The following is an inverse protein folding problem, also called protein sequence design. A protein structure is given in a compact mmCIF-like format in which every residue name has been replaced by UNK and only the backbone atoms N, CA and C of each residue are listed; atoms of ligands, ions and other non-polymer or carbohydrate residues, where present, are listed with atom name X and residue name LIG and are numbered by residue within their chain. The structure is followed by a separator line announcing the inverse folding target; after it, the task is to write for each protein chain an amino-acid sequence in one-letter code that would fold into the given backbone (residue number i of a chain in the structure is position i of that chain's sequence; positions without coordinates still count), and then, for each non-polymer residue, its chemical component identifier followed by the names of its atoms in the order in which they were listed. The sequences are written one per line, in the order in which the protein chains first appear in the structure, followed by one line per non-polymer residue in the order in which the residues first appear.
data_IF_941085296665
#
_entry.id   IF_941085296665
#
_cell.length_a   1.000
_cell.length_b   1.000
_cell.length_c   1.000
_cell.angle_alpha   90.00
_cell.angle_beta   90.00
_cell.angle_gamma   90.00
#
_symmetry.space_group_name_H-M   'P 1'
#
loop_
_entity.id
_entity.type
_entity.pdbx_description
1 polymer ?
#
# COMPACT_ATOMS: atom_id res chain seq x y z
N UNK A 1 14.91 22.02 -20.93
CA UNK A 1 15.09 21.53 -19.47
C UNK A 1 13.55 22.97 -18.76
N UNK A 2 12.43 22.62 -18.68
CA UNK A 2 11.68 22.91 -18.16
C UNK A 2 11.92 23.37 -16.37
N UNK A 3 11.98 24.99 -16.69
CA UNK A 3 12.22 25.80 -15.31
C UNK A 3 11.46 24.78 -14.21
N UNK A 4 11.06 23.97 -13.22
CA UNK A 4 10.20 23.65 -12.13
C UNK A 4 10.66 24.79 -11.20
N UNK A 5 9.92 25.55 -10.72
CA UNK A 5 10.16 26.17 -9.32
C UNK A 5 10.05 25.04 -8.22
N UNK A 6 11.61 25.04 -7.23
CA UNK A 6 11.26 23.79 -6.30
C UNK A 6 9.80 24.71 -4.98
N UNK A 7 9.59 25.35 -4.85
CA UNK A 7 8.51 25.94 -4.37
C UNK A 7 7.08 25.87 -4.63
N UNK A 8 7.21 25.31 -5.88
CA UNK A 8 5.63 25.34 -6.43
C UNK A 8 4.51 24.60 -5.38
N UNK A 9 3.45 25.23 -4.88
CA UNK A 9 2.78 24.97 -3.92
C UNK A 9 2.18 24.75 -4.81
N UNK A 10 1.67 22.98 -4.31
CA UNK A 10 0.48 21.99 -4.64
C UNK A 10 -0.71 22.50 -3.52
N UNK A 11 -2.02 22.92 -4.27
CA UNK A 11 -2.89 22.65 -3.56
C UNK A 11 -3.58 21.29 -3.76
N UNK A 12 -3.96 20.67 -3.26
CA UNK A 12 -4.83 19.53 -2.99
C UNK A 12 -6.29 19.70 -2.92
N UNK A 13 -7.53 19.89 -3.54
CA UNK A 13 -8.42 20.55 -3.91
C UNK A 13 -9.15 18.95 -3.34
N UNK A 14 -9.97 19.06 -2.33
CA UNK A 14 -10.93 18.04 -1.63
C UNK A 14 -12.11 17.91 -2.39
N UNK A 15 -12.69 17.02 -2.80
CA UNK A 15 -14.38 16.93 -3.22
C UNK A 15 -15.08 15.78 -2.26
N UNK A 16 -16.12 16.22 -1.71
CA UNK A 16 -17.11 14.90 -1.21
C UNK A 16 -17.63 13.91 -2.22
N UNK A 17 -17.18 12.82 -1.83
CA UNK A 17 -18.31 11.40 -2.45
C UNK A 17 -19.19 11.42 -1.79
N UNK A 18 -19.99 10.77 -2.52
CA UNK A 18 -21.29 10.24 -1.60
C UNK A 18 -21.56 8.46 -1.55
N UNK A 19 -22.09 8.18 -0.23
CA UNK A 19 -22.21 6.90 0.02
C UNK A 19 -23.38 6.30 -0.46
N UNK A 20 -23.36 5.43 -1.38
CA UNK A 20 -24.52 5.18 -1.95
C UNK A 20 -24.66 3.46 -1.21
N UNK A 21 -26.22 3.38 -0.41
CA UNK A 21 -26.06 1.93 -0.13
C UNK A 21 -27.40 1.50 -0.40
N UNK A 22 -27.32 -0.12 -0.83
CA UNK A 22 -28.18 -1.20 -1.42
C UNK A 22 -28.48 -1.84 -0.40
N UNK A 23 -29.68 -2.01 -0.01
CA UNK A 23 -30.10 -3.44 1.06
C UNK A 23 -30.61 -3.72 -0.30
N UNK A 24 -30.37 -5.43 -0.44
CA UNK A 24 -31.53 -5.87 -1.50
C UNK A 24 -31.98 -6.96 -0.50
N UNK A 25 -33.68 -6.52 -0.80
CA UNK A 25 -34.28 -7.47 0.54
C UNK A 25 -34.62 -8.78 0.31
N UNK A 26 -35.66 -8.44 -1.00
CA UNK A 26 -36.32 -10.24 -1.13
C UNK A 26 -36.99 -9.71 -2.56
N UNK A 27 -36.59 -11.14 -3.36
CA UNK A 27 -37.79 -11.63 -4.65
C UNK A 27 -38.98 -11.68 -4.30
N UNK A 28 -40.05 -12.43 -5.27
CA UNK A 28 -40.89 -12.84 -5.41
C UNK A 28 -41.30 -13.30 -6.63
N UNK A 29 -41.91 -14.41 -6.67
CA UNK A 29 -42.12 -14.91 -8.19
C UNK A 29 -41.38 -15.04 -9.34
N UNK A 30 -40.04 -15.73 -9.01
CA UNK A 30 -38.46 -15.55 -9.79
C UNK A 30 -38.89 -17.00 -10.96
N UNK A 31 -39.47 -17.04 -12.03
CA UNK A 31 -39.18 -17.82 -13.20
C UNK A 31 -38.18 -17.39 -14.24
N UNK A 32 -37.80 -18.76 -14.61
CA UNK A 32 -37.43 -19.05 -16.13
C UNK A 32 -38.33 -19.22 -17.23
N UNK A 33 -39.47 -19.43 -16.88
CA UNK A 33 -41.10 -19.81 -17.25
C UNK A 33 -41.35 -21.40 -17.16
N UNK A 34 -42.60 -21.60 -17.38
CA UNK A 34 -43.64 -22.83 -16.80
C UNK A 34 -42.46 -23.91 -17.15
N UNK A 35 -42.00 -23.76 -18.31
CA UNK A 35 -41.15 -25.12 -19.13
C UNK A 35 -39.89 -25.08 -18.43
N UNK A 36 -38.89 -24.02 -18.04
CA UNK A 36 -37.56 -23.59 -18.09
C UNK A 36 -37.66 -24.32 -16.13
N UNK A 37 -38.70 -23.56 -15.33
CA UNK A 37 -39.18 -24.04 -13.91
C UNK A 37 -38.87 -25.78 -13.44
N UNK A 38 -39.74 -26.36 -14.49
CA UNK A 38 -39.96 -27.61 -14.08
C UNK A 38 -38.46 -28.43 -14.95
N UNK A 39 -37.60 -28.00 -15.70
CA UNK A 39 -36.47 -28.73 -15.67
C UNK A 39 -35.80 -28.33 -14.94
N UNK A 40 -35.59 -26.94 -14.12
CA UNK A 40 -34.35 -26.90 -13.13
C UNK A 40 -35.41 -25.58 -12.19
N UNK A 41 -35.27 -25.49 -11.29
CA UNK A 41 -36.35 -24.16 -10.58
C UNK A 41 -35.42 -23.13 -10.01
N UNK A 42 -35.29 -22.29 -10.19
CA UNK A 42 -34.15 -20.86 -10.20
C UNK A 42 -33.72 -20.90 -8.77
N UNK A 43 -32.27 -20.89 -8.85
CA UNK A 43 -31.13 -20.48 -8.13
C UNK A 43 -30.90 -19.25 -7.66
N UNK A 44 -32.10 -17.97 -7.30
CA UNK A 44 -31.66 -16.89 -7.50
C UNK A 44 -30.35 -16.03 -6.45
N UNK A 45 -29.74 -15.48 -7.48
CA UNK A 45 -29.10 -14.46 -6.60
C UNK A 45 -29.08 -13.18 -7.41
N UNK A 46 -28.51 -11.75 -6.58
CA UNK A 46 -28.61 -10.58 -7.39
C UNK A 46 -27.18 -9.93 -7.67
N UNK A 47 -26.98 -9.62 -8.64
CA UNK A 47 -25.93 -8.86 -9.18
C UNK A 47 -26.08 -7.26 -9.16
N UNK A 48 -25.30 -6.85 -8.33
CA UNK A 48 -25.11 -5.04 -8.41
C UNK A 48 -23.62 -4.54 -9.02
N UNK A 49 -24.32 -3.49 -10.22
CA UNK A 49 -23.07 -2.77 -11.12
C UNK A 49 -23.32 -1.74 -10.95
N UNK A 50 -21.92 -1.13 -11.14
CA UNK A 50 -22.24 0.66 -11.24
C UNK A 50 -21.01 0.91 -11.69
N UNK A 51 -21.35 1.26 -12.94
CA UNK A 51 -19.54 1.80 -14.06
C UNK A 51 -18.46 2.37 -13.60
N UNK A 52 -19.29 3.64 -12.97
CA UNK A 52 -18.71 4.78 -12.35
C UNK A 52 -18.07 4.44 -10.88
N UNK A 53 -18.03 3.13 -10.27
CA UNK A 53 -17.96 3.08 -8.86
C UNK A 53 -16.62 1.79 -9.23
N UNK A 54 -15.34 2.19 -7.87
CA UNK A 54 -14.16 1.54 -8.15
C UNK A 54 -14.27 0.28 -7.94
N UNK A 55 -14.97 -0.23 -7.02
CA UNK A 55 -15.79 -1.74 -6.80
C UNK A 55 -17.18 -1.78 -7.27
N UNK A 56 -16.93 -1.94 -8.71
CA UNK A 56 -18.04 -2.10 -9.61
C UNK A 56 -19.21 -2.91 -9.60
N UNK A 57 -18.78 -3.97 -9.15
CA UNK A 57 -19.52 -5.14 -9.16
C UNK A 57 -19.43 -5.83 -7.12
N UNK A 58 -20.87 -6.40 -7.32
CA UNK A 58 -21.16 -6.75 -5.98
C UNK A 58 -22.09 -7.77 -5.98
N UNK A 59 -22.47 -8.65 -5.18
CA UNK A 59 -23.49 -9.93 -5.48
C UNK A 59 -23.98 -10.39 -4.41
N UNK A 60 -25.23 -10.99 -4.09
CA UNK A 60 -25.91 -11.19 -3.12
C UNK A 60 -25.34 -12.69 -2.96
N UNK A 61 -25.50 -13.91 -1.73
CA UNK A 61 -25.74 -15.30 -2.06
C UNK A 61 -26.71 -15.41 -2.73
N UNK A 62 -26.95 -16.61 -3.18
CA UNK A 62 -27.88 -17.62 -4.09
C UNK A 62 -28.82 -18.14 -2.56
N UNK A 63 -30.31 -18.38 -3.41
CA UNK A 63 -30.50 -19.58 -2.62
C UNK A 63 -31.12 -20.71 -3.51
N UNK A 64 -30.73 -22.05 -2.99
CA UNK A 64 -31.48 -22.94 -4.15
C UNK A 64 -32.46 -23.42 -3.89
N UNK A 65 -33.42 -23.83 -5.47
CA UNK A 65 -34.58 -24.13 -5.59
C UNK A 65 -35.53 -23.13 -4.81
N UNK A 66 -35.33 -21.59 -4.66
CA UNK A 66 -36.10 -20.49 -4.02
C UNK A 66 -36.29 -19.44 -4.78
N UNK A 67 -37.99 -20.01 -5.61
CA UNK A 67 -38.49 -18.55 -6.34
C UNK A 67 -39.16 -17.30 -5.50
N UNK A 68 -38.93 -17.31 -3.72
CA UNK A 68 -39.18 -16.24 -3.26
C UNK A 68 -38.28 -15.72 -2.50
N UNK A 69 -36.92 -15.95 -2.60
CA UNK A 69 -35.62 -15.47 -2.20
C UNK A 69 -35.56 -14.41 -1.13
N UNK A 70 -35.23 -14.23 -0.03
CA UNK A 70 -35.25 -13.21 1.27
C UNK A 70 -33.37 -13.20 1.25
N UNK A 71 -33.05 -11.81 0.91
CA UNK A 71 -31.45 -12.18 0.69
C UNK A 71 -31.31 -10.80 2.29
N UNK A 72 -31.86 -9.89 2.49
CA UNK A 72 -31.34 -9.00 3.09
C UNK A 72 -29.87 -8.45 3.43
N UNK A 73 -29.00 -8.37 2.22
CA UNK A 73 -27.56 -7.90 1.85
C UNK A 73 -27.57 -6.94 1.84
N UNK A 74 -26.86 -6.20 2.59
CA UNK A 74 -26.75 -4.41 2.26
C UNK A 74 -24.99 -4.57 1.45
N UNK A 75 -25.12 -3.58 0.64
CA UNK A 75 -23.66 -3.05 0.26
C UNK A 75 -23.29 -1.42 -0.38
N UNK A 76 -22.20 -1.00 0.08
CA UNK A 76 -22.34 0.61 0.03
C UNK A 76 -21.22 0.50 -1.07
N UNK A 77 -21.73 1.96 -1.64
CA UNK A 77 -20.62 2.13 -3.08
C UNK A 77 -20.21 3.63 -2.63
N UNK A 78 -18.69 3.95 -3.27
CA UNK A 78 -19.03 5.17 -2.89
C UNK A 78 -19.05 5.94 -4.06
N UNK A 79 -19.15 6.86 -4.67
CA UNK A 79 -19.50 7.65 -5.62
C UNK A 79 -18.93 8.93 -5.75
N UNK A 80 -18.30 9.62 -7.13
CA UNK A 80 -18.65 10.63 -7.76
C UNK A 80 -19.72 11.68 -8.01
N UNK A 81 -20.08 12.43 -6.98
CA UNK A 81 -21.43 13.27 -7.11
C UNK A 81 -21.06 13.98 -8.73
N UNK A 82 -20.31 13.78 -9.00
CA UNK A 82 -19.80 14.56 -10.94
C UNK A 82 -20.24 13.86 -11.78
N UNK A 83 -20.42 12.50 -11.43
CA UNK A 83 -20.34 11.15 -12.69
C UNK A 83 -22.08 11.06 -12.82
N UNK A 84 -22.03 10.21 -13.72
CA UNK A 84 -23.59 9.89 -14.20
C UNK A 84 -23.64 8.63 -13.18
N UNK A 85 -24.38 8.45 -11.92
CA UNK A 85 -24.20 7.09 -11.47
C UNK A 85 -25.52 6.29 -11.75
N UNK A 86 -24.93 4.75 -12.38
CA UNK A 86 -26.19 4.67 -12.33
C UNK A 86 -26.24 3.35 -11.62
N UNK A 87 -27.10 2.93 -11.35
CA UNK A 87 -27.03 1.28 -10.66
C UNK A 87 -27.49 0.40 -11.29
N UNK A 88 -26.88 -0.98 -12.13
CA UNK A 88 -27.55 -1.65 -12.84
C UNK A 88 -27.43 -3.15 -11.79
N UNK A 89 -29.12 -3.44 -12.22
CA UNK A 89 -29.27 -4.58 -10.83
C UNK A 89 -29.68 -6.09 -12.36
N UNK A 90 -28.72 -6.67 -12.12
CA UNK A 90 -29.08 -8.17 -12.59
C UNK A 90 -29.66 -9.54 -11.51
N UNK A 91 -30.61 -9.57 -11.90
CA UNK A 91 -31.59 -10.71 -11.29
C UNK A 91 -30.72 -12.32 -12.04
N UNK A 92 -30.16 -13.37 -11.18
CA UNK A 92 -29.09 -14.03 -12.14
C UNK A 92 -29.72 -15.11 -11.44
N UNK A 93 -29.84 -17.04 -12.14
CA UNK A 93 -29.49 -17.86 -11.46
C UNK A 93 -28.20 -18.49 -11.61
N UNK A 94 -28.44 -19.04 -10.62
CA UNK A 94 -26.53 -20.10 -10.44
C UNK A 94 -27.07 -21.75 -11.37
N UNK A 95 -25.67 -21.56 -12.21
CA UNK A 95 -25.97 -22.83 -12.59
C UNK A 95 -24.86 -23.59 -12.62
N UNK A 96 -24.59 -25.22 -12.68
CA UNK A 96 -23.44 -25.85 -12.90
C UNK A 96 -22.08 -25.65 -13.99
N UNK A 97 -22.55 -24.87 -14.67
CA UNK A 97 -22.27 -24.74 -16.01
C UNK A 97 -21.52 -23.27 -16.22
N UNK A 98 -22.55 -22.64 -16.21
CA UNK A 98 -22.85 -21.18 -16.73
C UNK A 98 -24.31 -20.40 -15.94
N UNK A 99 -24.27 -19.41 -14.90
CA UNK A 99 -25.24 -18.87 -14.57
C UNK A 99 -25.84 -18.20 -15.82
N UNK A 100 -27.13 -18.25 -15.76
CA UNK A 100 -27.92 -17.42 -16.37
C UNK A 100 -28.46 -15.92 -16.20
N UNK A 101 -29.06 -15.30 -16.96
CA UNK A 101 -29.58 -13.73 -16.68
C UNK A 101 -31.02 -14.13 -16.85
N UNK A 102 -31.67 -13.83 -15.60
CA UNK A 102 -33.26 -14.13 -15.98
C UNK A 102 -33.86 -12.34 -15.90
N UNK A 103 -32.91 -11.19 -15.96
CA UNK A 103 -33.33 -9.88 -16.31
C UNK A 103 -32.51 -9.11 -15.72
N UNK A 104 -32.38 -7.67 -16.65
CA UNK A 104 -31.74 -6.64 -16.20
C UNK A 104 -32.50 -5.57 -16.04
N UNK A 105 -32.25 -4.20 -14.73
CA UNK A 105 -32.86 -3.62 -14.59
C UNK A 105 -32.22 -2.51 -13.88
N UNK A 106 -32.02 -1.28 -14.60
CA UNK A 106 -31.18 -0.13 -13.96
C UNK A 106 -32.08 1.01 -13.38
N UNK A 107 -31.40 1.90 -12.45
CA UNK A 107 -32.02 2.98 -11.64
C UNK A 107 -31.02 4.15 -11.54
N UNK A 108 -31.17 4.93 -11.97
CA UNK A 108 -30.44 6.22 -11.73
C UNK A 108 -30.54 6.77 -10.30
N UNK A 109 -29.23 6.89 -10.35
CA UNK A 109 -29.14 7.10 -8.78
C UNK A 109 -29.52 9.26 -8.21
N UNK A 110 -29.35 9.50 -9.36
CA UNK A 110 -29.29 11.09 -9.40
C UNK A 110 -30.78 11.76 -9.12
N UNK A 111 -31.92 10.47 -8.93
CA UNK A 111 -32.92 10.82 -8.84
C UNK A 111 -33.34 10.12 -7.29
N UNK A 112 -32.29 9.99 -6.49
CA UNK A 112 -32.61 10.21 -4.97
C UNK A 112 -31.53 11.32 -4.57
N UNK A 113 -31.76 11.63 -3.35
CA UNK A 113 -32.24 12.97 -2.85
C UNK A 113 -31.23 12.41 -1.34
N UNK A 114 -30.13 13.56 -1.13
CA UNK A 114 -29.28 13.47 0.13
C UNK A 114 -29.66 13.35 1.58
N UNK A 115 -29.46 12.15 2.13
CA UNK A 115 -30.20 11.77 3.36
C UNK A 115 -31.60 11.04 3.41
N UNK A 116 -32.25 10.90 1.93
CA UNK A 116 -33.31 9.95 1.77
C UNK A 116 -33.07 8.61 1.40
N UNK A 117 -33.90 8.06 2.22
CA UNK A 117 -33.87 6.60 2.35
C UNK A 117 -35.14 5.90 1.71
N UNK A 118 -35.10 5.19 0.29
CA UNK A 118 -36.33 5.08 -0.45
C UNK A 118 -36.42 3.42 -1.18
N UNK A 119 -37.70 3.05 -0.38
CA UNK A 119 -37.44 1.63 -1.23
C UNK A 119 -38.31 1.31 -2.65
N UNK A 120 -37.16 0.64 -3.50
CA UNK A 120 -37.74 0.61 -4.80
C UNK A 120 -37.88 -0.90 -5.24
N UNK A 121 -39.19 -0.95 -5.97
CA UNK A 121 -39.52 -2.40 -6.26
C UNK A 121 -39.31 -2.35 -8.31
N UNK A 122 -37.99 -3.14 -8.19
CA UNK A 122 -38.29 -3.69 -10.19
C UNK A 122 -38.70 -4.78 -9.83
N UNK A 123 -38.98 -4.95 -11.54
CA UNK A 123 -39.84 -5.57 -12.29
C UNK A 123 -39.24 -6.32 -13.51
N UNK A 124 -38.98 -7.63 -13.12
CA UNK A 124 -38.40 -8.55 -14.21
C UNK A 124 -39.30 -8.95 -15.39
N UNK A 125 -39.17 -9.55 -16.06
CA UNK A 125 -40.11 -9.88 -17.45
C UNK A 125 -41.51 -9.80 -16.99
N UNK A 126 -42.52 -8.96 -16.44
CA UNK A 126 -43.53 -8.54 -15.89
C UNK A 126 -44.32 -10.16 -14.69
N UNK A 127 -43.53 -10.45 -14.31
CA UNK A 127 -43.81 -11.56 -13.27
C UNK A 127 -42.91 -11.26 -12.09
N UNK A 128 -41.26 -11.47 -12.45
CA UNK A 128 -40.61 -10.80 -10.66
C UNK A 128 -40.68 -9.73 -10.16
N UNK A 129 -40.92 -9.64 -9.13
CA UNK A 129 -40.96 -8.32 -8.51
C UNK A 129 -39.85 -8.54 -7.26
N UNK A 130 -38.81 -7.36 -7.40
CA UNK A 130 -37.71 -7.50 -6.26
C UNK A 130 -37.91 -6.10 -5.55
N UNK A 131 -37.33 -6.11 -4.48
CA UNK A 131 -37.31 -4.74 -3.45
C UNK A 131 -36.35 -4.51 -3.20
N UNK A 132 -35.62 -3.74 -3.33
CA UNK A 132 -34.59 -2.98 -2.86
C UNK A 132 -35.11 -1.70 -2.23
N UNK A 133 -33.81 -1.70 -0.96
CA UNK A 133 -33.94 -0.28 0.08
C UNK A 133 -32.98 0.59 -0.46
N UNK A 134 -32.96 2.07 -0.92
CA UNK A 134 -31.54 2.81 -1.64
C UNK A 134 -31.93 3.95 -0.36
N UNK A 135 -30.49 3.96 -0.02
CA UNK A 135 -30.26 5.03 0.64
C UNK A 135 -28.77 5.98 -0.04
N UNK A 136 -28.95 7.13 -0.08
CA UNK A 136 -27.68 8.09 -0.51
C UNK A 136 -27.41 9.25 0.93
N UNK A 137 -25.64 9.25 1.38
CA UNK A 137 -25.30 9.97 2.22
C UNK A 137 -24.06 10.93 1.29
N UNK A 138 -23.45 11.84 2.11
CA UNK A 138 -22.67 12.33 2.27
C UNK A 138 -21.36 11.48 2.84
N UNK A 139 -20.26 11.17 2.48
CA UNK A 139 -18.84 10.59 2.78
C UNK A 139 -18.14 11.84 3.38
N UNK A 140 -18.54 11.77 4.84
CA UNK A 140 -17.60 13.53 4.96
C UNK A 140 -16.30 13.30 6.25
N UNK A 141 -15.87 11.74 6.06
CA UNK A 141 -14.93 11.06 6.39
C UNK A 141 -13.92 10.44 5.26
N UNK A 142 -12.65 11.14 5.37
CA UNK A 142 -11.76 10.77 4.35
C UNK A 142 -10.59 10.09 5.33
N UNK A 143 -10.30 8.78 4.92
CA UNK A 143 -8.97 7.82 4.88
C UNK A 143 -7.87 8.43 5.04
N UNK A 144 -7.67 8.86 3.81
CA UNK A 144 -6.39 10.08 4.19
C UNK A 144 -6.06 11.48 4.86
N UNK A 145 -5.23 11.69 4.64
CA UNK A 145 -5.08 13.26 5.31
C UNK A 145 -4.75 13.93 4.82
N UNK A 146 -4.85 15.41 4.10
CA UNK A 146 -4.59 16.10 3.41
C UNK A 146 -4.45 17.44 4.27
N UNK A 147 -2.88 17.27 4.73
CA UNK A 147 -2.05 18.09 5.34
C UNK A 147 -0.81 18.48 5.25
N UNK A 148 -0.01 19.88 4.95
CA UNK A 148 1.20 19.97 5.12
C UNK A 148 2.27 19.45 6.15
N UNK A 149 1.36 19.94 7.49
CA UNK A 149 1.68 19.68 9.05
C UNK A 149 1.82 18.39 8.75
N UNK A 150 2.67 18.04 10.05
CA UNK A 150 3.47 16.80 10.76
C UNK A 150 2.02 16.03 10.97
N UNK A 151 2.12 14.79 11.17
CA UNK A 151 0.67 13.83 12.28
C UNK A 151 0.74 14.11 13.54
N UNK A 152 -0.13 14.33 14.31
CA UNK A 152 -0.24 14.30 15.57
C UNK A 152 0.73 13.74 16.56
N UNK A 153 0.58 12.07 16.00
CA UNK A 153 1.12 11.13 16.81
C UNK A 153 3.05 11.78 16.88
N UNK A 154 3.62 12.19 15.45
CA UNK A 154 5.04 12.80 15.25
C UNK A 154 4.67 14.27 15.84
N UNK A 155 4.34 15.26 16.17
CA UNK A 155 4.35 16.22 17.21
C UNK A 155 4.47 15.41 18.38
N UNK A 156 3.26 15.04 19.09
CA UNK A 156 3.76 14.47 20.39
C UNK A 156 5.06 13.52 20.64
N UNK A 157 5.14 12.74 19.29
CA UNK A 157 6.53 12.02 19.74
C UNK A 157 7.99 13.11 19.56
N UNK A 158 8.15 14.40 18.64
CA UNK A 158 8.77 15.67 19.07
C UNK A 158 8.97 16.23 20.23
N UNK A 159 7.69 16.18 20.62
CA UNK A 159 7.58 16.50 22.26
C UNK A 159 8.02 16.33 23.32
N UNK A 160 7.98 14.88 23.25
CA UNK A 160 8.27 14.34 24.64
C UNK A 160 9.81 13.93 24.12
N UNK A 161 10.46 13.57 23.02
CA UNK A 161 12.02 13.00 22.87
C UNK A 161 12.53 14.20 23.03
N UNK A 162 11.95 15.74 22.73
CA UNK A 162 12.86 16.69 22.78
C UNK A 162 13.56 16.57 24.71
N UNK A 163 12.58 16.42 25.38
CA UNK A 163 13.21 16.33 26.97
C UNK A 163 14.36 15.42 26.67
N UNK A 164 13.85 13.95 26.67
CA UNK A 164 15.20 12.95 26.17
C UNK A 164 16.31 13.45 25.62
N UNK A 165 16.52 14.29 24.58
CA UNK A 165 17.61 14.44 23.81
C UNK A 165 18.32 15.44 24.57
N UNK A 166 17.56 16.65 25.40
CA UNK A 166 17.96 17.59 26.38
C UNK A 166 19.25 16.90 27.33
N UNK A 167 18.23 15.97 28.25
CA UNK A 167 19.22 14.77 28.96
C UNK A 167 20.63 14.70 28.24
N UNK A 168 20.24 13.63 27.44
CA UNK A 168 21.35 13.17 26.58
C UNK A 168 22.57 13.85 26.47
N UNK A 169 21.80 15.14 25.98
CA UNK A 169 22.84 16.24 24.96
C UNK A 169 24.00 16.85 26.35
N UNK A 170 23.34 17.11 27.71
CA UNK A 170 23.68 17.65 28.56
C UNK A 170 24.48 16.36 29.29
N UNK A 171 24.50 15.49 29.32
CA UNK A 171 26.05 14.03 29.05
C UNK A 171 26.46 14.06 28.45
N UNK A 172 26.36 14.29 27.34
CA UNK A 172 27.58 13.87 25.80
C UNK A 172 28.23 15.20 26.04
N UNK A 173 28.02 16.70 26.22
CA UNK A 173 28.59 17.22 25.99
C UNK A 173 29.66 17.95 27.38
N UNK A 174 29.13 17.35 28.43
CA UNK A 174 29.26 17.74 29.46
C UNK A 174 28.76 19.14 29.82
N UNK A 175 28.95 19.83 31.75
CA UNK A 175 28.18 20.58 32.02
C UNK A 175 28.82 22.29 31.67
N UNK A 176 30.03 21.70 31.20
CA UNK A 176 30.42 23.63 30.83
C UNK A 176 29.60 23.70 29.34
N UNK A 177 30.00 23.05 27.96
CA UNK A 177 29.14 23.06 26.54
C UNK A 177 27.73 22.89 27.00
N UNK A 178 27.13 22.49 27.58
CA UNK A 178 25.46 22.56 27.71
C UNK A 178 24.97 23.80 28.18
N UNK A 179 25.93 24.63 29.19
CA UNK A 179 24.99 25.97 29.74
C UNK A 179 24.09 26.64 28.98
N UNK A 180 24.05 26.73 27.47
CA UNK A 180 22.71 27.33 26.99
C UNK A 180 21.78 26.29 27.02
N UNK A 181 22.01 25.34 27.30
CA UNK A 181 20.53 24.44 26.70
C UNK A 181 19.39 24.08 28.32
N UNK A 182 18.85 25.30 28.28
CA UNK A 182 18.12 25.70 29.88
C UNK A 182 16.51 25.14 29.31
N UNK A 183 16.22 24.67 28.06
CA UNK A 183 14.89 25.12 27.56
C UNK A 183 14.95 23.68 26.30
N UNK A 184 13.73 22.96 26.21
CA UNK A 184 13.09 22.09 25.50
C UNK A 184 13.45 22.74 23.67
N UNK A 185 12.87 24.25 23.52
CA UNK A 185 13.40 25.42 22.63
C UNK A 185 15.07 25.13 22.24
N UNK A 186 15.65 24.95 22.84
CA UNK A 186 17.69 25.25 22.73
C UNK A 186 17.91 23.94 22.14
N UNK A 187 16.82 22.93 22.06
CA UNK A 187 17.17 21.98 21.54
C UNK A 187 17.35 21.14 20.21
N UNK A 188 18.58 21.09 19.71
CA UNK A 188 18.49 21.30 18.32
C UNK A 188 18.02 19.35 17.90
N UNK A 189 17.18 19.57 15.97
CA UNK A 189 16.74 18.67 15.78
C UNK A 189 17.70 17.81 14.88
N UNK A 190 18.01 16.61 15.72
CA UNK A 190 19.27 15.55 15.06
C UNK A 190 18.94 14.67 14.13
N UNK A 191 19.42 14.88 12.68
CA UNK A 191 18.85 13.05 12.11
C UNK A 191 20.28 12.88 11.16
N UNK A 192 20.27 11.31 11.76
CA UNK A 192 21.49 10.45 10.93
C UNK A 192 20.72 9.78 9.71
N UNK A 193 21.44 9.34 8.68
CA UNK A 193 21.14 9.22 7.52
C UNK A 193 21.93 8.12 7.01
N UNK A 194 21.38 7.57 6.72
CA UNK A 194 21.35 5.80 5.75
C UNK A 194 21.55 6.24 3.96
N UNK A 195 22.43 5.88 3.56
CA UNK A 195 22.63 6.17 2.15
C UNK A 195 21.93 4.53 1.97
N UNK A 196 21.44 3.86 0.39
CA UNK A 196 21.63 2.81 -0.61
C UNK A 196 23.11 1.98 -0.56
N UNK A 197 22.89 1.22 -1.23
CA UNK A 197 23.88 0.61 -1.54
C UNK A 197 23.95 -1.27 -1.30
N UNK A 198 22.52 -2.04 -1.14
CA UNK A 198 22.53 -3.37 -0.79
C UNK A 198 22.92 -3.72 0.73
N UNK A 199 23.43 -4.91 0.55
CA UNK A 199 23.99 -5.10 1.67
C UNK A 199 25.67 -4.65 2.07
N UNK A 200 26.11 -3.78 1.70
CA UNK A 200 27.23 -3.17 1.84
C UNK A 200 26.65 -1.94 2.73
N UNK A 201 25.78 -1.15 2.26
CA UNK A 201 25.24 0.07 3.32
C UNK A 201 24.28 -0.37 4.48
N UNK A 202 24.23 -1.83 4.34
CA UNK A 202 23.04 -2.54 5.32
C UNK A 202 24.57 -2.89 6.58
N UNK A 203 25.34 -3.26 6.51
CA UNK A 203 26.51 -3.81 7.27
C UNK A 203 27.32 -2.34 7.27
N UNK A 204 27.87 -1.43 6.49
CA UNK A 204 28.50 -0.49 7.45
C UNK A 204 27.73 0.04 7.97
N UNK A 205 25.84 0.28 7.75
CA UNK A 205 25.03 1.26 8.70
C UNK A 205 24.91 0.76 9.75
N UNK A 206 25.43 -1.05 9.92
CA UNK A 206 25.41 -1.71 11.25
C UNK A 206 26.39 -0.95 11.80
N UNK A 207 27.29 -0.88 11.55
CA UNK A 207 29.26 -0.25 12.36
C UNK A 207 28.30 1.04 13.12
N UNK A 208 27.88 2.08 11.62
CA UNK A 208 27.50 3.25 12.48
C UNK A 208 26.80 3.68 13.39
N UNK A 209 25.76 2.62 13.56
CA UNK A 209 24.67 2.55 14.24
C UNK A 209 25.24 1.83 15.82
N UNK A 210 26.06 0.95 16.04
CA UNK A 210 26.86 1.00 17.05
C UNK A 210 27.32 2.00 17.95
N UNK A 211 28.27 2.37 16.82
CA UNK A 211 29.11 3.63 17.23
C UNK A 211 28.24 4.85 18.11
N UNK A 212 27.25 5.10 17.12
CA UNK A 212 26.19 6.11 17.69
C UNK A 212 25.85 5.75 19.28
N UNK A 213 25.28 4.59 19.03
CA UNK A 213 24.44 3.68 20.20
C UNK A 213 25.51 3.81 21.41
N UNK A 214 27.12 3.57 21.32
CA UNK A 214 27.93 3.23 22.43
C UNK A 214 28.21 4.53 22.77
N UNK A 215 28.55 5.42 22.08
CA UNK A 215 29.07 7.12 22.12
C UNK A 215 27.85 7.71 22.77
N UNK A 216 26.44 7.27 22.87
CA UNK A 216 25.02 8.72 23.45
C UNK A 216 25.03 9.19 22.46
N UNK A 217 25.51 9.22 21.02
CA UNK A 217 24.96 10.28 20.46
C UNK A 217 23.67 9.95 19.56
N UNK A 218 23.55 8.72 19.21
CA UNK A 218 22.38 8.26 19.10
C UNK A 218 20.68 8.77 20.07
N UNK A 219 20.77 9.23 21.48
CA UNK A 219 20.26 9.09 22.27
C UNK A 219 19.38 10.32 21.87
N UNK A 220 20.44 11.99 21.41
CA UNK A 220 20.51 12.83 20.84
C UNK A 220 19.73 13.08 19.50
N UNK A 221 19.74 12.06 18.85
CA UNK A 221 19.09 11.80 17.57
C UNK A 221 17.42 11.79 17.58
N UNK A 222 16.81 13.32 16.69
CA UNK A 222 15.28 12.68 16.30
C UNK A 222 15.14 11.90 15.66
N UNK A 223 15.81 11.69 15.11
CA UNK A 223 15.25 11.39 13.22
C UNK A 223 16.35 10.12 13.31
N UNK A 224 16.40 8.59 12.38
CA UNK A 224 17.20 7.95 11.63
C UNK A 224 16.38 7.50 10.09
N UNK A 225 16.90 8.29 9.34
CA UNK A 225 16.49 8.40 7.66
C UNK A 225 17.00 7.34 6.89
N UNK A 226 16.81 6.24 6.27
CA UNK A 226 17.52 5.40 5.25
C UNK A 226 16.79 5.03 4.03
N UNK A 227 17.34 4.87 3.41
CA UNK A 227 16.88 4.25 1.66
C UNK A 227 17.42 3.19 1.12
N UNK A 228 16.60 2.40 0.58
CA UNK A 228 17.86 0.79 -0.50
C UNK A 228 18.42 0.42 0.63
N UNK A 229 19.43 -0.24 1.07
CA UNK A 229 20.45 -0.87 2.21
C UNK A 229 19.99 -0.63 3.85
N UNK A 230 20.33 0.77 3.84
CA UNK A 230 20.23 1.53 5.21
C UNK A 230 18.73 0.76 5.53
N UNK A 231 17.62 1.12 4.77
CA UNK A 231 16.41 0.27 5.48
C UNK A 231 16.41 -0.67 5.68
N UNK A 232 17.02 -1.83 5.46
CA UNK A 232 17.10 -3.16 5.77
C UNK A 232 17.77 -3.13 7.18
N UNK A 233 18.60 -2.26 7.10
CA UNK A 233 19.36 -2.79 8.68
C UNK A 233 18.15 -2.14 9.88
N UNK A 234 17.76 -0.90 9.45
CA UNK A 234 16.98 -0.34 10.21
C UNK A 234 15.52 -1.17 10.30
N UNK A 235 15.39 -2.04 9.33
CA UNK A 235 13.82 -2.81 9.54
C UNK A 235 14.37 -4.06 10.62
N UNK A 236 15.63 -4.46 10.41
CA UNK A 236 16.11 -5.83 11.43
C UNK A 236 16.37 -5.01 12.66
N UNK A 237 16.95 -3.96 13.15
CA UNK A 237 17.08 -3.31 14.93
C UNK A 237 15.59 -2.77 15.27
N UNK A 238 14.86 -1.96 14.38
CA UNK A 238 13.46 -1.72 15.04
C UNK A 238 12.25 -3.01 15.30
N UNK A 239 12.45 -3.90 14.38
CA UNK A 239 11.54 -4.77 14.16
C UNK A 239 12.39 -5.82 15.93
N UNK A 240 13.38 -6.07 15.93
CA UNK A 240 13.96 -6.57 17.26
C UNK A 240 13.33 -6.41 18.96
N UNK A 241 12.96 -8.01 18.62
CA UNK A 241 11.98 -7.71 20.36
C UNK A 241 12.37 -7.30 21.39
N UNK A 242 13.99 -7.39 21.77
CA UNK A 242 14.46 -6.69 22.48
C UNK A 242 15.13 -5.23 22.44
N UNK A 243 15.18 -4.47 21.38
CA UNK A 243 15.65 -3.15 20.90
C UNK A 243 14.69 -1.95 21.94
N UNK A 244 15.10 -1.56 22.58
CA UNK A 244 16.47 -0.85 22.58
C UNK A 244 17.09 -1.53 23.79
N UNK A 245 16.54 -2.30 24.24
CA UNK A 245 17.27 -2.62 25.90
C UNK A 245 18.26 -3.59 25.48
N UNK A 246 18.26 -4.40 24.54
CA UNK A 246 19.31 -4.93 24.11
C UNK A 246 20.00 -3.69 22.52
N UNK A 247 21.52 -3.52 22.64
CA UNK A 247 22.20 -2.03 21.91
C UNK A 247 22.35 -2.94 20.14
N UNK A 248 22.79 -2.39 19.13
CA UNK A 248 23.53 -3.03 17.91
C UNK A 248 24.48 -3.37 18.22
N UNK A 249 25.32 -3.79 19.31
CA UNK A 249 26.27 -4.95 19.66
C UNK A 249 25.83 -6.22 19.48
N UNK A 250 24.88 -6.37 19.88
CA UNK A 250 24.09 -7.74 20.19
C UNK A 250 23.61 -8.32 18.85
N UNK A 251 22.52 -7.28 18.76
CA UNK A 251 21.95 -7.47 17.19
C UNK A 251 22.72 -7.61 15.89
N UNK A 252 23.52 -6.64 16.06
CA UNK A 252 24.87 -6.89 14.79
C UNK A 252 25.54 -8.69 14.35
N UNK A 253 25.76 -8.75 15.75
CA UNK A 253 26.09 -9.83 15.83
C UNK A 253 25.14 -11.22 15.36
N UNK A 254 23.42 -11.02 15.40
CA UNK A 254 23.04 -11.81 14.73
C UNK A 254 22.46 -11.66 13.60
N UNK A 255 22.83 -10.53 12.56
CA UNK A 255 23.11 -10.10 11.46
C UNK A 255 24.02 -10.47 10.85
N UNK A 256 25.37 -10.92 11.45
CA UNK A 256 26.38 -11.16 11.10
C UNK A 256 26.19 -12.87 10.64
N UNK A 257 25.55 -13.39 11.47
CA UNK A 257 25.50 -14.57 11.04
C UNK A 257 24.02 -15.17 10.23
N UNK A 258 23.35 -14.27 10.11
CA UNK A 258 22.36 -14.32 9.15
C UNK A 258 23.00 -13.83 7.61
N UNK A 259 24.07 -13.16 7.59
CA UNK A 259 24.21 -13.07 6.21
C UNK A 259 25.76 -14.04 5.96
N UNK A 260 25.76 -14.63 6.49
CA UNK A 260 27.20 -15.33 6.44
C UNK A 260 26.77 -16.19 5.55
N UNK A 261 25.50 -16.37 5.14
CA UNK A 261 25.07 -17.68 4.74
C UNK A 261 24.60 -17.33 3.52
N UNK A 262 25.24 -17.95 2.05
CA UNK A 262 24.40 -17.41 0.55
C UNK A 262 22.82 -17.17 0.86
N UNK A 263 22.25 -16.43 0.84
CA UNK A 263 21.18 -15.70 0.82
C UNK A 263 19.74 -17.19 -0.19
N UNK A 264 20.89 -16.89 -1.34
CA UNK A 264 20.57 -17.90 -2.54
C UNK A 264 19.66 -19.12 -1.93
N UNK A 265 20.81 -19.95 -1.53
CA UNK A 265 20.29 -20.92 -0.35
C UNK A 265 18.93 -21.30 0.21
N UNK A 266 18.62 -20.26 0.70
CA UNK A 266 17.12 -20.04 1.31
C UNK A 266 16.11 -20.58 0.71
N UNK A 267 15.96 -19.85 -0.88
CA UNK A 267 15.37 -20.84 -2.08
C UNK A 267 14.84 -22.12 -2.12
N UNK A 268 14.71 -22.80 -0.70
CA UNK A 268 14.50 -24.51 -0.71
C UNK A 268 13.02 -24.21 -1.28
N UNK A 269 13.04 -25.63 -1.98
CA UNK A 269 11.49 -25.82 -2.44
C UNK A 269 10.18 -26.15 -2.06
N UNK A 270 10.42 -26.27 -0.23
CA UNK A 270 9.25 -25.97 0.57
C UNK A 270 9.32 -24.20 0.73
N UNK A 271 10.39 -23.74 0.69
CA UNK A 271 9.90 -22.34 1.56
C UNK A 271 9.10 -21.53 -0.25
N UNK A 272 9.86 -21.86 -1.00
CA UNK A 272 9.32 -21.45 -2.42
C UNK A 272 7.77 -21.68 -2.98
N UNK A 273 7.39 -22.71 -2.14
CA UNK A 273 5.80 -23.31 -1.74
C UNK A 273 5.20 -22.30 -0.74
N UNK A 274 5.76 -21.93 0.13
CA UNK A 274 4.87 -21.17 1.05
C UNK A 274 4.74 -19.93 0.48
N UNK A 275 6.07 -19.32 -0.08
CA UNK A 275 5.79 -17.90 -0.95
C UNK A 275 4.82 -18.11 -2.06
N UNK A 276 4.39 -19.16 -2.55
CA UNK A 276 3.79 -19.07 -3.90
C UNK A 276 2.51 -18.96 -3.09
N UNK A 277 2.01 -19.82 -1.91
CA UNK A 277 0.69 -19.70 -1.13
C UNK A 277 0.87 -18.51 -0.31
N UNK A 278 1.84 -17.64 -0.19
CA UNK A 278 1.51 -15.92 0.40
C UNK A 278 0.97 -15.23 -0.56
N UNK A 279 1.30 -15.25 -2.03
CA UNK A 279 1.50 -14.94 -3.28
C UNK A 279 -0.28 -14.70 -3.96
N UNK A 280 -0.27 -16.07 -3.48
CA UNK A 280 -1.70 -16.48 -3.77
C UNK A 280 -2.79 -16.08 -3.06
N UNK A 281 -2.60 -15.97 -1.85
CA UNK A 281 -3.74 -15.14 -1.04
C UNK A 281 -3.91 -13.83 -1.49
N UNK A 282 -2.69 -13.08 -1.76
CA UNK A 282 -2.50 -11.46 -1.93
C UNK A 282 -3.12 -11.64 -3.25
N UNK A 283 -3.14 -12.37 -4.38
CA UNK A 283 -3.80 -12.27 -5.62
C UNK A 283 -5.21 -12.45 -5.37
N UNK A 284 -5.47 -13.69 -4.68
CA UNK A 284 -6.85 -13.68 -4.59
C UNK A 284 -7.57 -13.04 -3.59
N UNK A 285 -7.07 -11.78 -2.54
CA UNK A 285 -7.56 -10.99 -2.32
C UNK A 285 -7.79 -9.57 -2.85
N UNK A 286 -6.93 -9.44 -4.33
CA UNK A 286 -7.23 -8.53 -5.45
C UNK A 286 -6.19 -7.76 -5.41
N UNK A 287 -5.15 -8.23 -4.44
CA UNK A 287 -3.79 -6.78 -4.36
C UNK A 287 -2.96 -7.24 -5.92
N UNK A 288 -2.11 -6.40 -6.42
CA UNK A 288 -0.99 -7.55 -7.51
C UNK A 288 0.04 -7.58 -6.69
N UNK A 289 1.17 -8.65 -7.21
CA UNK A 289 1.57 -9.42 -7.18
C UNK A 289 2.69 -8.81 -8.55
N UNK A 290 4.37 -8.73 -8.03
CA UNK A 290 5.63 -8.10 -8.69
C UNK A 290 6.54 -9.37 -8.03
N UNK A 291 7.28 -8.76 -8.52
CA UNK A 291 8.90 -9.64 -8.39
C UNK A 291 9.39 -9.16 -7.19
N UNK A 292 9.02 -8.16 -6.86
CA UNK A 292 9.25 -7.01 -5.61
C UNK A 292 8.81 -7.89 -4.30
N UNK A 293 7.46 -8.63 -4.23
CA UNK A 293 7.12 -9.13 -3.57
C UNK A 293 7.81 -10.86 -2.79
N UNK A 294 8.20 -11.19 -3.94
CA UNK A 294 9.42 -12.41 -3.80
C UNK A 294 10.55 -11.99 -3.35
N UNK A 295 11.17 -10.79 -3.70
CA UNK A 295 12.37 -10.21 -3.51
C UNK A 295 12.31 -9.82 -2.14
N UNK A 296 11.77 -9.19 -1.78
CA UNK A 296 10.60 -8.70 -0.08
C UNK A 296 11.15 -9.95 1.09
N UNK A 297 10.73 -10.75 0.38
CA UNK A 297 10.74 -12.14 1.14
C UNK A 297 12.00 -12.67 1.42
N UNK A 298 12.42 -13.07 0.39
CA UNK A 298 13.83 -13.32 0.19
C UNK A 298 14.85 -12.62 0.95
N UNK A 299 14.65 -11.57 1.48
CA UNK A 299 15.19 -10.36 2.27
C UNK A 299 15.12 -10.73 3.41
N UNK A 300 13.89 -10.83 3.44
CA UNK A 300 12.63 -10.88 5.31
C UNK A 300 13.55 -12.16 5.50
N UNK A 301 13.28 -13.82 5.10
CA UNK A 301 13.83 -14.70 5.80
C UNK A 301 15.47 -14.56 5.41
N UNK A 302 16.01 -13.83 5.37
CA UNK A 302 17.64 -13.56 5.40
C UNK A 302 17.72 -12.73 6.77
N UNK A 303 17.13 -11.95 6.91
CA UNK A 303 17.14 -11.05 8.04
C UNK A 303 16.60 -11.00 9.35
N UNK A 304 15.19 -11.25 8.96
CA UNK A 304 14.34 -11.45 9.76
C UNK A 304 13.22 -12.55 9.93
N UNK A 305 14.04 -13.62 9.56
CA UNK A 305 13.29 -14.79 9.21
C UNK A 305 12.29 -15.79 10.76
N UNK A 306 12.72 -14.95 11.56
CA UNK A 306 12.04 -15.24 13.14
C UNK A 306 10.72 -14.62 13.45
N UNK A 307 10.32 -13.56 12.78
CA UNK A 307 9.51 -12.51 12.78
C UNK A 307 8.83 -11.74 11.64
N UNK A 308 8.50 -12.57 10.68
CA UNK A 308 7.91 -12.92 9.25
C UNK A 308 6.96 -11.70 8.88
N UNK A 309 5.96 -12.11 9.94
CA UNK A 309 5.00 -11.02 10.16
C UNK A 309 4.59 -10.10 10.81
N UNK A 310 5.93 -9.33 11.34
CA UNK A 310 6.32 -7.68 11.34
C UNK A 310 5.78 -7.06 10.51
N UNK A 311 5.20 -6.21 10.57
CA UNK A 311 4.52 -4.52 9.74
C UNK A 311 5.73 -3.34 10.36
N UNK A 312 5.18 -2.47 9.78
CA UNK A 312 5.38 -1.23 9.87
C UNK A 312 5.02 -0.64 11.19
N UNK A 313 3.63 -1.05 11.02
CA UNK A 313 3.18 0.05 12.19
C UNK A 313 3.11 -0.73 13.44
N UNK A 314 4.13 -2.03 13.57
CA UNK A 314 4.41 -2.89 15.00
C UNK A 314 5.80 -1.84 15.61
N UNK A 315 6.43 -1.25 14.79
CA UNK A 315 7.57 -0.30 14.92
C UNK A 315 6.83 0.75 16.19
N UNK A 316 5.74 1.05 16.34
CA UNK A 316 5.30 2.36 16.72
C UNK A 316 5.78 1.64 18.56
N UNK A 317 5.80 0.49 18.77
CA UNK A 317 6.10 0.11 20.01
C UNK A 317 7.47 0.33 20.85
N UNK A 318 8.64 0.70 19.56
CA UNK A 318 9.86 1.80 19.45
C UNK A 318 9.96 3.05 20.25
N UNK A 319 8.52 3.64 19.35
CA UNK A 319 8.70 4.97 19.58
C UNK A 319 7.85 5.87 20.09
N UNK A 320 7.09 5.36 20.53
CA UNK A 320 5.52 5.67 20.90
C UNK A 320 6.16 6.79 22.24
N UNK A 321 7.23 5.66 23.00
CA UNK A 321 7.51 6.77 23.95
C UNK A 321 8.94 7.57 24.43
N UNK A 322 9.03 7.80 22.68
CA UNK A 322 9.70 8.43 22.83
C UNK A 322 11.48 8.34 23.22
N UNK A 323 11.85 6.79 23.34
CA UNK A 323 12.86 6.08 23.73
C UNK A 323 13.55 6.02 22.80
N UNK A 324 13.37 5.99 21.34
CA UNK A 324 14.55 5.80 20.20
C UNK A 324 13.80 6.93 19.78
N UNK A 325 14.86 7.46 18.62
CA UNK A 325 14.73 8.58 17.75
C UNK A 325 13.95 7.71 16.28
N UNK A 326 12.89 8.56 15.70
CA UNK A 326 11.88 8.14 14.33
C UNK A 326 12.58 7.13 13.26
N UNK A 327 12.10 6.24 12.95
CA UNK A 327 12.71 5.60 11.59
C UNK A 327 12.24 6.32 10.57
N UNK A 328 12.54 6.53 10.31
CA UNK A 328 11.97 7.10 8.70
C UNK A 328 12.80 6.49 7.12
N UNK A 329 11.50 6.29 6.12
CA UNK A 329 12.22 5.29 4.88
C UNK A 329 11.79 5.69 3.77
N UNK A 330 11.96 5.38 2.64
CA UNK A 330 11.29 6.07 1.37
C UNK A 330 11.58 4.90 0.17
N UNK A 331 10.92 5.71 -0.60
CA UNK A 331 10.65 5.09 -1.89
C UNK A 331 10.43 6.25 -2.71
N UNK A 332 10.40 6.01 -4.25
CA UNK A 332 10.10 6.75 -5.58
C UNK A 332 8.69 6.32 -6.23
N UNK A 333 7.90 7.26 -6.20
CA UNK A 333 6.49 7.07 -6.90
C UNK A 333 6.75 7.85 -8.75
N UNK A 334 6.84 7.10 -9.25
CA UNK A 334 7.24 6.90 -11.26
C UNK A 334 6.08 6.93 -11.47
N UNK A 335 5.63 7.79 -11.97
CA UNK A 335 4.88 7.91 -13.08
C UNK A 335 4.81 7.28 -14.19
N UNK A 336 4.16 6.52 -14.99
CA UNK A 336 4.25 6.11 -16.32
C UNK A 336 4.76 6.51 -18.06
N UNK A 337 4.37 7.78 -18.07
CA UNK A 337 4.54 8.82 -18.58
C UNK A 337 5.70 9.59 -18.68
N UNK A 338 6.31 9.59 -17.43
CA UNK A 338 7.37 10.61 -17.27
C UNK A 338 8.85 9.44 -16.77
N UNK A 339 10.04 10.21 -17.74
CA UNK A 339 11.04 9.37 -17.32
C UNK A 339 11.45 9.60 -15.73
N UNK A 340 12.00 8.53 -15.19
CA UNK A 340 12.57 8.65 -13.37
C UNK A 340 13.22 10.21 -13.33
N UNK A 341 14.43 10.54 -14.62
CA UNK A 341 15.47 11.19 -14.61
C UNK A 341 14.77 13.02 -14.40
N UNK A 342 13.43 12.67 -15.11
CA UNK A 342 12.33 13.94 -15.02
C UNK A 342 11.53 14.54 -14.07
N UNK A 343 10.39 13.05 -12.87
CA UNK A 343 10.10 13.62 -12.16
C UNK A 343 9.51 12.40 -11.37
N UNK A 344 10.59 11.99 -10.08
CA UNK A 344 9.58 11.18 -9.67
C UNK A 344 9.16 12.15 -7.84
N UNK A 345 8.31 11.23 -7.50
CA UNK A 345 7.67 12.14 -6.01
C UNK A 345 8.18 10.59 -5.05
N UNK A 346 9.09 11.63 -4.29
CA UNK A 346 9.38 10.63 -2.79
C UNK A 346 8.54 10.35 -2.17
N UNK A 347 7.69 9.09 -1.88
CA UNK A 347 7.12 8.64 -0.84
C UNK A 347 7.87 8.45 1.19
N UNK A 348 7.47 9.12 1.56
CA UNK A 348 8.00 8.85 2.92
C UNK A 348 7.28 7.51 3.70
N UNK A 349 8.08 6.77 4.83
CA UNK A 349 7.30 5.83 5.55
C UNK A 349 7.91 5.98 6.67
N UNK A 350 7.15 6.01 7.93
CA UNK A 350 7.30 6.30 9.01
C UNK A 350 6.13 5.40 9.91
N UNK A 351 6.76 5.06 11.03
CA UNK A 351 5.55 3.95 11.96
C UNK A 351 4.48 4.44 11.64
N UNK A 352 4.14 6.22 12.31
CA UNK A 352 3.11 6.67 12.47
C UNK A 352 1.97 6.70 10.96
N UNK A 353 2.86 7.55 9.68
CA UNK A 353 2.14 7.37 8.44
C UNK A 353 3.12 7.47 7.51
N UNK A 354 2.53 7.26 6.35
CA UNK A 354 3.02 6.83 4.60
C UNK A 354 2.33 8.28 3.87
N UNK A 355 3.01 8.97 2.83
CA UNK A 355 2.71 9.77 2.15
C UNK A 355 3.39 10.16 1.37
N UNK A 356 3.22 11.54 0.50
CA UNK A 356 4.04 12.53 0.02
C UNK A 356 3.84 13.45 0.47
N UNK A 357 4.67 14.59 1.03
CA UNK A 357 5.07 15.47 1.65
C UNK A 357 4.53 16.92 0.55
N UNK A 358 5.25 16.44 -0.66
CA UNK A 358 4.70 17.16 -1.99
C UNK A 358 3.63 17.45 -2.09
N UNK A 359 2.64 16.54 -2.04
CA UNK A 359 1.10 16.70 -2.27
C UNK A 359 0.46 17.05 -0.41
N UNK A 360 0.88 16.53 0.37
CA UNK A 360 0.33 16.66 1.73
C UNK A 360 -0.58 15.94 2.31
N UNK A 361 -0.79 14.44 1.46
CA UNK A 361 -1.28 13.11 1.49
C UNK A 361 -0.54 12.36 1.90
N UNK A 362 -1.25 11.79 2.82
CA UNK A 362 -0.71 10.84 3.86
C UNK A 362 -2.09 9.67 4.33
N UNK A 363 -1.25 8.69 5.19
CA UNK A 363 -2.41 7.53 5.47
C UNK A 363 -1.39 6.84 6.13
N UNK A 364 -2.79 6.18 7.34
CA UNK A 364 -2.06 5.02 8.27
C UNK A 364 -1.39 3.72 7.67
N UNK A 365 0.14 3.59 7.63
CA UNK A 365 0.37 2.25 7.29
C UNK A 365 -0.06 1.06 6.87
N UNK A 366 -1.16 0.97 7.85
CA UNK A 366 -2.02 -0.19 7.62
C UNK A 366 -2.94 -0.52 6.35
N UNK A 367 -3.03 1.12 5.59
CA UNK A 367 -4.31 1.71 4.81
C UNK A 367 -3.11 1.17 3.56
N UNK A 368 -1.67 1.54 3.62
CA UNK A 368 -0.93 1.31 2.53
C UNK A 368 -0.97 -0.16 1.60
N UNK A 369 -1.42 -0.05 0.20
CA UNK A 369 -1.58 -1.03 -0.80
C UNK A 369 -3.14 -1.41 -0.72
N UNK A 370 -4.08 -0.82 0.01
CA UNK A 370 -5.64 -0.59 0.19
C UNK A 370 -5.97 0.03 -1.19
N UNK A 371 -7.02 -0.22 -1.73
CA UNK A 371 -7.82 0.46 -2.46
C UNK A 371 -8.15 2.06 -2.09
N UNK A 372 -8.47 2.93 -2.81
CA UNK A 372 -9.01 4.35 -2.55
C UNK A 372 -9.90 4.82 -3.55
N UNK A 373 -10.61 5.17 -3.32
CA UNK A 373 -11.30 6.61 -4.45
C UNK A 373 -11.69 7.89 -3.30
N UNK A 374 -11.75 8.95 -4.17
CA UNK A 374 -11.77 10.36 -3.47
C UNK A 374 -10.85 10.19 -2.45
N UNK A 375 -9.96 9.57 -1.72
CA UNK A 375 -9.66 9.89 -0.38
C UNK A 375 -10.36 8.99 0.59
N UNK A 376 -11.11 7.97 0.35
CA UNK A 376 -11.90 7.20 1.21
C UNK A 376 -11.61 5.34 0.47
N UNK A 377 -11.20 4.78 1.44
CA UNK A 377 -11.07 3.04 1.24
C UNK A 377 -11.93 2.74 0.93
N UNK A 378 -11.94 2.14 -0.23
CA UNK A 378 -12.99 1.34 -0.70
C UNK A 378 -12.97 -0.39 -0.33
N UNK A 379 -11.66 -0.83 -0.78
CA UNK A 379 -11.49 -2.07 -0.27
C UNK A 379 -10.15 -2.37 0.56
N UNK A 380 -9.88 -2.19 2.27
CA UNK A 380 -8.88 -2.50 3.23
C UNK A 380 -8.37 -3.95 2.42
N UNK A 381 -7.29 -3.64 2.80
CA UNK A 381 -6.47 -5.07 3.02
C UNK A 381 -5.79 -5.21 4.78
N UNK A 382 -5.32 -6.19 4.44
CA UNK A 382 -4.53 -6.04 5.69
C UNK A 382 -3.13 -5.26 5.49
N UNK A 383 -2.20 -5.14 6.65
CA UNK A 383 -1.49 -4.42 6.37
C UNK A 383 -0.19 -5.12 5.92
N UNK A 384 0.53 -4.48 5.11
CA UNK A 384 1.58 -5.74 3.75
C UNK A 384 2.90 -5.71 5.21
N UNK A 385 3.11 -6.72 4.73
CA UNK A 385 4.21 -6.96 6.20
C UNK A 385 5.45 -6.56 5.64
N UNK A 386 6.54 -6.29 7.08
CA UNK A 386 7.61 -5.57 6.50
C UNK A 386 8.76 -5.95 5.55
N UNK A 387 8.80 -7.01 5.28
CA UNK A 387 9.63 -7.09 4.19
C UNK A 387 9.28 -7.12 2.99
N UNK A 388 7.67 -7.22 2.52
CA UNK A 388 6.93 -6.39 1.22
C UNK A 388 7.96 -4.75 1.26
N UNK A 389 7.90 -4.04 2.46
CA UNK A 389 7.93 -2.57 2.18
C UNK A 389 9.89 -2.57 1.99
N UNK A 390 10.80 -3.38 2.66
CA UNK A 390 12.08 -3.90 2.46
C UNK A 390 12.01 -4.67 0.79
N UNK A 391 11.40 -4.77 0.10
CA UNK A 391 11.71 -5.17 -1.08
C UNK A 391 11.58 -4.17 -1.78
N UNK A 392 10.34 -3.04 -1.59
CA UNK A 392 10.03 -1.95 -2.44
C UNK A 392 11.27 -0.53 -1.96
N UNK A 393 11.46 -1.02 -0.88
CA UNK A 393 13.09 0.26 -0.64
C UNK A 393 14.22 -0.16 -1.29
N UNK A 394 14.32 -1.40 -1.41
CA UNK A 394 15.47 -1.65 -2.17
C UNK A 394 15.18 -2.79 -3.39
N UNK A 395 13.94 -2.13 -4.64
CA UNK A 395 13.60 -2.53 -5.41
C UNK A 395 14.46 -2.58 -7.23
N UNK A 396 15.37 -1.86 -6.61
CA UNK A 396 16.46 -1.83 -7.62
C UNK A 396 17.27 -3.04 -7.85
N UNK A 397 17.44 -3.83 -6.74
CA UNK A 397 18.15 -5.41 -7.00
C UNK A 397 16.84 -6.27 -7.62
N UNK A 398 15.65 -6.28 -7.30
CA UNK A 398 14.17 -6.79 -8.12
C UNK A 398 14.55 -6.46 -9.81
N UNK A 399 15.10 -5.51 -10.01
CA UNK A 399 15.00 -5.27 -11.64
C UNK A 399 16.29 -5.91 -12.05
N UNK A 400 17.41 -6.29 -11.38
CA UNK A 400 18.52 -6.80 -11.89
C UNK A 400 18.80 -8.41 -11.44
N UNK A 401 17.70 -8.96 -10.91
CA UNK A 401 17.91 -9.87 -10.30
C UNK A 401 18.36 -11.35 -10.91
N UNK A 402 18.69 -11.18 -12.52
CA UNK A 402 18.93 -12.05 -13.61
C UNK A 402 20.69 -12.08 -12.65
N UNK A 403 21.06 -10.95 -12.75
CA UNK A 403 22.68 -10.91 -11.76
C UNK A 403 23.35 -10.96 -10.89
N UNK A 404 22.15 -10.52 -10.08
CA UNK A 404 22.26 -11.09 -8.50
C UNK A 404 22.57 -12.70 -8.30
N UNK A 405 21.71 -13.57 -9.64
CA UNK A 405 21.71 -14.89 -9.59
C UNK A 405 22.86 -15.22 -10.22
N UNK A 406 23.50 -14.84 -10.53
CA UNK A 406 24.81 -14.61 -11.25
C UNK A 406 24.56 -15.71 -13.13
N UNK A 407 23.44 -15.59 -13.58
CA UNK A 407 23.21 -15.86 -15.15
C UNK A 407 24.10 -14.98 -16.13
N UNK A 408 24.81 -13.89 -16.03
CA UNK A 408 24.99 -13.44 -16.74
C UNK A 408 26.55 -14.46 -17.37
N UNK A 409 26.61 -14.53 -18.77
CA UNK A 409 27.57 -15.52 -19.06
C UNK A 409 29.17 -15.14 -18.88
N UNK A 410 29.97 -16.01 -18.56
CA UNK A 410 31.19 -15.48 -17.52
C UNK A 410 32.30 -15.25 -18.41
N UNK A 411 32.10 -14.37 -19.78
CA UNK A 411 32.68 -13.66 -20.57
C UNK A 411 33.28 -12.10 -21.30
N UNK A 412 32.17 -11.58 -20.12
CA UNK A 412 32.07 -9.90 -20.22
C UNK A 412 32.19 -9.07 -19.21
N UNK A 413 33.48 -8.49 -18.96
CA UNK A 413 33.33 -6.98 -18.25
C UNK A 413 32.15 -6.31 -18.47
N UNK A 414 30.68 -6.48 -18.31
CA UNK A 414 29.53 -6.03 -18.46
C UNK A 414 29.66 -4.53 -17.57
N UNK A 415 28.89 -3.50 -18.22
CA UNK A 415 28.81 -2.17 -17.16
C UNK A 415 28.68 -2.46 -15.91
N UNK A 416 29.07 -1.46 -15.01
CA UNK A 416 28.75 -1.35 -13.90
C UNK A 416 27.49 -1.43 -13.24
N UNK A 417 27.05 -2.01 -12.45
CA UNK A 417 25.22 -1.92 -12.04
C UNK A 417 24.38 -0.52 -11.92
N UNK A 418 25.71 0.79 -11.67
CA UNK A 418 25.00 1.63 -11.83
C UNK A 418 25.49 2.32 -13.48
N UNK A 419 26.45 2.09 -13.82
CA UNK A 419 25.61 2.39 -15.34
C UNK A 419 25.05 1.42 -16.47
N UNK A 420 24.41 0.72 -15.76
CA UNK A 420 23.08 -0.78 -16.21
C UNK A 420 21.72 0.32 -15.42
N UNK A 421 21.99 0.90 -14.96
CA UNK A 421 20.67 1.12 -13.94
C UNK A 421 20.74 2.94 -14.83
N UNK A 422 22.10 3.58 -14.96
CA UNK A 422 21.65 4.49 -16.07
C UNK A 422 21.37 4.15 -17.61
N UNK A 423 22.10 3.15 -17.95
CA UNK A 423 21.45 2.53 -19.44
C UNK A 423 20.26 2.14 -19.77
N UNK A 424 19.27 1.76 -18.41
CA UNK A 424 18.04 1.46 -18.45
C UNK A 424 16.90 2.67 -18.54
N UNK A 425 17.68 3.46 -17.79
CA UNK A 425 17.29 5.03 -17.43
C UNK A 425 17.38 5.22 -18.95
N UNK A 426 18.80 5.73 -19.43
CA UNK A 426 18.34 5.93 -21.05
C UNK A 426 17.49 5.67 -22.25
N UNK A 427 17.35 4.39 -21.79
CA UNK A 427 16.74 3.30 -22.52
C UNK A 427 15.13 3.85 -22.72
N UNK A 428 14.22 4.34 -21.52
CA UNK A 428 13.05 4.44 -21.58
C UNK A 428 13.38 6.20 -21.73
N UNK A 429 14.36 6.60 -21.85
CA UNK A 429 14.11 7.90 -22.45
C UNK A 429 13.86 8.40 -24.53
N UNK A 430 14.49 7.04 -24.88
CA UNK A 430 14.62 7.00 -26.32
C UNK A 430 13.63 6.34 -27.12
N UNK A 431 12.75 5.45 -26.05
CA UNK A 431 11.95 4.79 -26.26
C UNK A 431 10.18 5.64 -26.80
N UNK A 432 9.99 6.68 -25.31
CA UNK A 432 9.28 7.60 -25.91
C UNK A 432 9.27 8.95 -26.94
N UNK A 433 10.39 9.15 -27.72
CA UNK A 433 10.62 9.77 -28.57
C UNK A 433 10.45 8.87 -30.28
N UNK A 434 10.09 7.83 -30.19
CA UNK A 434 10.07 7.29 -31.53
C UNK A 434 9.06 6.27 -31.62
N UNK A 435 7.54 6.52 -31.31
CA UNK A 435 6.87 5.70 -31.80
C UNK A 435 5.45 6.03 -32.11
N UNK A 436 5.10 7.18 -32.33
CA UNK A 436 3.74 7.63 -32.93
C UNK A 436 3.97 8.76 -34.79
N UNK A 437 3.84 7.73 -35.51
CA UNK A 437 3.44 7.52 -37.19
C UNK A 437 3.88 6.08 -37.53
N UNK A 438 2.20 5.59 -37.82
CA UNK A 438 2.03 4.47 -39.08
C UNK A 438 1.54 3.52 -38.52
N UNK A 439 -0.16 4.27 -38.51
CA UNK A 439 -1.35 4.63 -39.35
C UNK A 439 -1.93 2.92 -40.15
N UNK A 440 -2.98 3.06 -39.86
CA UNK A 440 -4.34 2.50 -40.01
C UNK A 440 -4.39 2.16 -42.30
N UNK A 441 -4.13 1.22 -42.38
CA UNK A 441 -4.59 0.87 -44.13
C UNK A 441 -4.99 -0.71 -44.19
N UNK A 442 -6.32 -0.45 -44.47
CA UNK A 442 -7.37 -1.44 -45.11
C UNK A 442 -6.69 -2.03 -46.43
N UNK A 443 -6.87 -3.64 -46.73
CA UNK A 443 -8.02 -3.92 -46.43
C UNK A 443 -7.58 -5.55 -47.45
N UNK A 444 -8.65 -6.64 -47.80
CA UNK A 444 -8.67 -7.76 -47.46
C UNK A 444 -7.95 -9.00 -48.25
N UNK A 445 -8.35 -10.18 -47.59
CA UNK A 445 -8.81 -11.38 -48.50
C UNK A 445 -9.24 -12.68 -47.04
#
# INVERSE_FOLDING_TARGET
MSVIDPYQHIVVEHQYSHIFTVTVRKATNVTKGAIGDMLDTPDPYVELFIPSAPDCRKRTKHFNNNVNPVWNETFEFILDPNQENILEVTLMDANYVMDETLGTSTFPISSLKLGEKKEVQLTFNDVTEMTLELSLEVCSSTDLRFSMALCDEEKKFRQQRKDNIMHSMKSFLGEEDSKNLTTSRDVPVIAVLGSGGGFRAMVGFAGVMKALYESGILDCATYIAGLSGSTWYMSTLYSHPDFPEKGPKEINQELMNSVSHNPLLLLTPQKVKRYIEALWNKKSSGQPVTFTDIFGMLIGETLIHNRMDTTLSNMKEKVSNAQCALPLFTCLHVKPDVSELMFADWVEFSPYEIGMAKYGTFMSPDLFGSKFFMGTVVKKYRENPLHFLMGVWGSAFSILFNRVLGVSNSQNKGPTMEEELENIRLKHLVSNDSSDSEDESQHPK
#
